data_IF_572188011224
#
_entry.id   IF_572188011224
#
_cell.length_a   1.000
_cell.length_b   1.000
_cell.length_c   1.000
_cell.angle_alpha   90.00
_cell.angle_beta   90.00
_cell.angle_gamma   90.00
#
_symmetry.space_group_name_H-M   'P 1'
#
loop_
_entity.id
_entity.type
_entity.pdbx_description
1 polymer ?
#
# COMPACT_ATOMS: atom_id res chain seq x y z
N UNK A 1 -15.56 13.24 -23.42
CA UNK A 1 -15.67 11.83 -24.25
C UNK A 1 -17.21 11.05 -23.95
N UNK A 2 -17.54 10.46 -25.23
CA UNK A 2 -18.49 10.00 -25.41
C UNK A 2 -18.39 8.39 -24.59
N UNK A 3 -19.70 8.23 -24.53
CA UNK A 3 -19.83 6.84 -23.86
C UNK A 3 -19.21 5.67 -24.28
N UNK A 4 -19.20 5.56 -25.88
CA UNK A 4 -18.48 4.88 -26.75
C UNK A 4 -17.17 4.95 -26.47
N UNK A 5 -16.58 5.79 -26.08
CA UNK A 5 -15.02 6.15 -26.06
C UNK A 5 -14.75 5.86 -24.67
N UNK A 6 -15.86 5.69 -23.61
CA UNK A 6 -15.25 5.60 -22.71
C UNK A 6 -15.16 4.26 -22.31
N UNK A 7 -16.18 3.45 -22.84
CA UNK A 7 -16.14 1.28 -22.79
C UNK A 7 -15.26 1.09 -23.99
N UNK A 8 -14.63 1.75 -24.72
CA UNK A 8 -13.63 1.53 -25.57
C UNK A 8 -12.18 1.69 -24.65
N UNK A 9 -12.07 2.96 -23.90
CA UNK A 9 -11.00 3.06 -23.07
C UNK A 9 -10.92 1.88 -21.66
N UNK A 10 -12.14 1.50 -21.24
CA UNK A 10 -12.37 0.64 -20.21
C UNK A 10 -12.21 -0.61 -20.90
N UNK A 11 -12.41 -0.91 -22.04
CA UNK A 11 -11.93 -2.44 -22.29
C UNK A 11 -10.55 -3.01 -22.50
N UNK A 12 -9.59 -1.54 -22.76
CA UNK A 12 -8.32 -1.91 -23.17
C UNK A 12 -7.50 -1.45 -21.50
N UNK A 13 -8.02 -1.35 -20.36
CA UNK A 13 -7.49 -0.95 -19.55
C UNK A 13 -7.29 -2.17 -18.70
N UNK A 14 -6.09 -2.47 -18.16
CA UNK A 14 -5.40 -3.50 -17.54
C UNK A 14 -6.24 -4.31 -16.03
N UNK A 15 -6.66 -5.22 -16.04
CA UNK A 15 -7.23 -5.66 -14.76
C UNK A 15 -6.10 -5.55 -13.94
N UNK A 16 -6.78 -4.88 -12.27
CA UNK A 16 -6.11 -4.82 -10.93
C UNK A 16 -6.70 -5.83 -10.24
N UNK A 17 -5.85 -6.22 -9.55
CA UNK A 17 -6.05 -6.61 -8.26
C UNK A 17 -5.91 -5.57 -7.36
N UNK A 18 -7.07 -5.24 -6.58
CA UNK A 18 -6.45 -4.80 -4.63
C UNK A 18 -6.48 -5.78 -4.05
N UNK A 19 -5.36 -5.57 -3.53
CA UNK A 19 -4.67 -6.96 -2.45
C UNK A 19 -4.62 -6.28 -0.89
N UNK A 20 -5.57 -6.42 -0.32
CA UNK A 20 -5.66 -5.83 1.38
C UNK A 20 -5.45 -6.42 2.38
N UNK A 21 -3.87 -6.51 2.84
CA UNK A 21 -4.03 -7.02 4.50
C UNK A 21 -4.87 -6.16 5.47
N UNK A 22 -5.35 -7.08 5.85
CA UNK A 22 -5.83 -6.57 7.32
C UNK A 22 -6.27 -7.20 8.21
N UNK A 23 -6.88 -7.09 9.69
CA UNK A 23 -7.26 -7.74 10.93
C UNK A 23 -7.88 -6.78 11.35
N UNK A 24 -8.84 -7.68 12.49
CA UNK A 24 -9.77 -6.88 13.41
C UNK A 24 -9.80 -5.55 14.09
N UNK A 25 -8.38 -5.52 14.84
CA UNK A 25 -8.29 -4.04 14.75
C UNK A 25 -7.71 -2.95 13.89
N UNK A 26 -8.44 -3.20 12.62
CA UNK A 26 -8.32 -2.34 11.61
C UNK A 26 -10.44 -2.00 11.16
N UNK A 27 -11.27 -2.59 11.95
CA UNK A 27 -12.62 -2.02 11.50
C UNK A 27 -13.15 -0.51 11.78
N UNK A 28 -12.25 -0.26 12.63
CA UNK A 28 -12.72 1.48 13.24
C UNK A 28 -12.99 2.31 12.16
N UNK A 29 -12.13 1.81 10.87
CA UNK A 29 -12.07 2.29 9.49
C UNK A 29 -12.34 1.75 8.34
N UNK A 30 -13.26 0.40 8.90
CA UNK A 30 -12.95 -0.47 7.23
C UNK A 30 -14.01 0.40 6.10
N UNK A 31 -15.71 0.60 6.71
CA UNK A 31 -16.74 1.31 6.15
C UNK A 31 -16.40 2.26 5.41
N UNK A 32 -15.25 3.04 6.07
CA UNK A 32 -15.11 4.37 4.77
C UNK A 32 -13.89 4.39 3.47
N UNK A 33 -13.44 3.12 4.28
CA UNK A 33 -11.88 2.31 3.22
C UNK A 33 -12.59 1.90 2.11
N UNK A 34 -14.02 1.13 2.50
CA UNK A 34 -14.41 0.38 1.24
C UNK A 34 -15.16 1.71 0.65
N UNK A 35 -15.97 2.33 0.99
CA UNK A 35 -16.29 4.02 0.30
C UNK A 35 -15.27 4.41 -0.97
N UNK A 36 -13.97 4.46 -0.21
CA UNK A 36 -12.90 5.08 -0.52
C UNK A 36 -12.56 4.22 -2.23
N UNK A 37 -12.43 2.76 -1.79
CA UNK A 37 -12.05 2.16 -3.16
C UNK A 37 -13.73 1.99 -3.83
N UNK A 38 -14.42 2.27 -3.68
CA UNK A 38 -15.84 2.41 -4.43
C UNK A 38 -16.05 3.53 -5.05
N UNK A 39 -14.93 4.59 -4.77
CA UNK A 39 -15.06 6.11 -5.42
C UNK A 39 -13.87 6.00 -6.29
N UNK A 40 -13.24 4.95 -5.86
CA UNK A 40 -11.70 5.28 -7.69
C UNK A 40 -12.65 5.39 -8.86
N UNK A 41 -11.53 6.16 -9.23
CA UNK A 41 -11.87 6.26 -10.84
C UNK A 41 -11.68 5.36 -11.92
N UNK A 42 -11.17 4.34 -11.56
CA UNK A 42 -10.14 3.46 -12.31
C UNK A 42 -11.81 2.66 -12.45
N UNK A 43 -12.20 2.06 -14.14
CA UNK A 43 -12.97 1.28 -14.11
C UNK A 43 -13.46 -0.20 -13.17
N UNK A 44 -14.38 0.30 -12.66
CA UNK A 44 -14.92 -0.94 -11.70
C UNK A 44 -14.68 -2.71 -12.29
N UNK A 45 -14.99 -2.76 -13.54
CA UNK A 45 -15.16 -3.82 -14.21
C UNK A 45 -13.99 -4.17 -14.49
N UNK A 46 -12.43 -3.88 -13.98
CA UNK A 46 -11.31 -3.97 -14.35
C UNK A 46 -10.34 -3.97 -12.81
N UNK A 47 -11.53 -4.15 -11.49
CA UNK A 47 -11.02 -3.70 -10.59
C UNK A 47 -11.20 -5.33 -9.88
N UNK A 48 -10.23 -6.30 -9.16
CA UNK A 48 -10.75 -7.19 -8.39
C UNK A 48 -10.52 -6.65 -7.02
N UNK A 49 -11.53 -7.13 -5.47
CA UNK A 49 -11.02 -6.48 -4.33
C UNK A 49 -10.80 -8.52 -3.73
N UNK A 50 -9.42 -8.13 -2.93
CA UNK A 50 -9.23 -9.41 -2.17
C UNK A 50 -8.45 -8.77 -0.81
N UNK A 51 -9.04 -9.72 0.31
CA UNK A 51 -8.33 -9.37 1.55
C UNK A 51 -7.46 -10.63 1.72
N UNK A 52 -6.35 -10.28 2.43
CA UNK A 52 -5.85 -11.19 3.65
C UNK A 52 -5.96 -10.91 5.03
N UNK A 53 -6.90 -11.39 5.69
CA UNK A 53 -7.40 -11.23 7.08
C UNK A 53 -6.45 -12.00 7.95
N UNK A 54 -5.11 -11.74 9.00
CA UNK A 54 -4.48 -11.93 9.76
C UNK A 54 -5.12 -11.84 11.26
N UNK A 55 -6.54 -11.62 11.42
CA UNK A 55 -6.99 -11.24 12.45
C UNK A 55 -7.17 -13.00 13.78
N UNK A 56 -7.11 -12.47 14.96
CA UNK A 56 -7.07 -13.67 15.68
C UNK A 56 -7.76 -14.86 15.82
N UNK A 57 -9.38 -14.62 15.42
CA UNK A 57 -10.26 -15.87 14.53
C UNK A 57 -10.60 -14.96 13.11
N UNK A 58 -11.60 -16.30 12.36
CA UNK A 58 -11.86 -16.47 11.39
C UNK A 58 -13.06 -15.51 11.41
N UNK A 59 -13.78 -14.72 12.45
CA UNK A 59 -15.16 -13.81 12.64
C UNK A 59 -14.98 -12.96 11.39
N UNK A 60 -13.81 -11.55 11.44
CA UNK A 60 -13.51 -10.39 10.56
C UNK A 60 -13.73 -11.02 9.04
N UNK A 61 -13.24 -12.30 8.95
CA UNK A 61 -13.21 -12.97 7.44
C UNK A 61 -14.65 -13.15 6.86
N UNK A 62 -15.34 -13.90 7.73
CA UNK A 62 -16.83 -13.83 7.72
C UNK A 62 -17.46 -13.21 7.38
N UNK A 63 -17.05 -11.94 8.35
CA UNK A 63 -18.37 -10.73 7.91
C UNK A 63 -17.42 -9.79 6.71
N UNK A 64 -16.26 -9.88 6.33
CA UNK A 64 -15.75 -9.14 5.29
C UNK A 64 -16.55 -10.14 3.91
N UNK A 65 -16.80 -11.58 3.95
CA UNK A 65 -17.48 -12.26 2.71
C UNK A 65 -18.85 -12.27 3.23
N UNK A 66 -19.39 -12.68 4.01
CA UNK A 66 -21.33 -12.36 3.89
C UNK A 66 -21.40 -11.00 4.22
N UNK A 67 -21.20 -9.55 4.70
CA UNK A 67 -21.68 -8.91 4.37
C UNK A 67 -21.45 -7.93 3.62
N UNK A 68 -20.10 -7.84 2.90
CA UNK A 68 -19.24 -6.84 1.96
C UNK A 68 -19.47 -7.77 0.92
N UNK A 69 -19.71 -8.94 0.74
CA UNK A 69 -19.49 -9.76 -0.65
C UNK A 69 -18.17 -9.65 -1.21
N UNK A 70 -17.12 -9.53 -0.24
CA UNK A 70 -15.66 -9.90 -0.53
C UNK A 70 -15.02 -10.91 -0.31
N UNK A 71 -13.93 -10.92 -1.36
CA UNK A 71 -13.04 -12.48 -1.47
C UNK A 71 -12.36 -12.21 0.28
N UNK A 72 -12.25 -13.27 0.78
CA UNK A 72 -11.10 -13.09 2.20
C UNK A 72 -10.79 -14.14 2.35
N UNK A 73 -9.09 -14.22 2.87
CA UNK A 73 -8.24 -15.48 3.05
C UNK A 73 -8.38 -15.26 4.68
N UNK A 74 -8.63 -16.08 4.86
CA UNK A 74 -7.70 -16.27 6.24
C UNK A 74 -7.57 -17.76 6.91
N UNK A 75 -6.86 -17.88 8.16
CA UNK A 75 -6.09 -19.18 8.59
C UNK A 75 -5.79 -19.31 10.08
N UNK A 76 -5.93 -19.87 10.66
CA UNK A 76 -5.24 -20.03 11.65
C UNK A 76 -3.75 -19.26 12.31
N UNK A 77 -3.41 -17.93 12.95
CA UNK A 77 -2.34 -17.28 12.77
C UNK A 77 -1.69 -17.34 14.21
N UNK A 78 -2.20 -18.21 15.21
CA UNK A 78 -2.22 -18.27 17.34
C UNK A 78 -0.66 -18.53 17.07
N UNK A 79 -0.08 -19.40 16.39
CA UNK A 79 1.42 -19.48 16.80
C UNK A 79 2.59 -18.92 16.29
N UNK A 80 2.12 -17.35 15.32
CA UNK A 80 3.06 -16.81 14.67
C UNK A 80 3.11 -15.69 15.20
N UNK A 81 4.41 -15.04 14.91
CA UNK A 81 4.79 -13.50 15.06
C UNK A 81 4.16 -12.39 14.59
N UNK A 82 4.25 -11.00 15.15
CA UNK A 82 3.19 -9.92 14.16
C UNK A 82 3.75 -10.08 12.73
N UNK A 83 5.61 -10.02 12.57
CA UNK A 83 5.77 -10.34 11.17
C UNK A 83 5.88 -10.97 10.44
N UNK A 84 5.72 -12.39 11.07
CA UNK A 84 5.58 -13.79 10.22
C UNK A 84 4.05 -13.60 9.61
N UNK A 85 2.92 -13.29 10.75
CA UNK A 85 1.69 -12.76 10.24
C UNK A 85 1.56 -12.17 9.04
N UNK A 86 2.20 -10.88 8.62
CA UNK A 86 2.58 -9.60 7.62
C UNK A 86 2.77 -10.10 6.59
N UNK A 87 3.90 -11.28 6.59
CA UNK A 87 4.77 -11.83 5.36
C UNK A 87 3.55 -12.68 4.91
N UNK A 88 2.95 -13.17 5.69
CA UNK A 88 2.34 -14.60 5.26
C UNK A 88 0.87 -13.95 4.57
N UNK A 89 0.17 -12.92 5.01
CA UNK A 89 -0.62 -12.12 4.49
C UNK A 89 -0.17 -11.79 3.27
N UNK A 90 0.60 -11.04 2.90
CA UNK A 90 1.25 -10.50 2.26
C UNK A 90 1.65 -11.61 0.68
N UNK A 91 1.89 -12.94 1.18
CA UNK A 91 1.60 -13.76 0.60
C UNK A 91 0.62 -14.55 -0.10
N UNK A 92 -0.02 -14.48 0.51
CA UNK A 92 -1.40 -15.42 0.57
C UNK A 92 -2.26 -13.69 -0.65
N UNK A 93 -1.89 -12.57 -0.51
CA UNK A 93 -2.37 -11.64 -1.62
C UNK A 93 -1.54 -11.83 -2.91
N UNK A 94 -0.52 -12.09 -2.87
CA UNK A 94 0.73 -12.81 -3.88
C UNK A 94 0.34 -14.34 -4.55
N UNK A 95 -0.15 -14.76 -3.72
CA UNK A 95 -0.73 -16.08 -4.39
C UNK A 95 -2.17 -15.54 -4.94
N UNK A 96 -2.73 -15.60 -4.75
CA UNK A 96 -4.24 -15.17 -5.38
C UNK A 96 -4.21 -14.03 -6.27
N UNK A 97 -3.29 -12.97 -6.56
CA UNK A 97 -2.97 -12.20 -7.14
C UNK A 97 -2.33 -12.85 -8.65
N UNK A 98 -1.34 -14.10 -8.69
CA UNK A 98 -0.96 -14.99 -9.59
C UNK A 98 -1.88 -15.70 -9.74
N UNK A 99 -2.91 -16.67 -9.11
CA UNK A 99 -4.07 -17.42 -9.78
C UNK A 99 -4.88 -16.23 -10.65
N UNK A 100 -4.86 -15.39 -10.66
CA UNK A 100 -5.85 -14.03 -10.85
C UNK A 100 -5.68 -13.76 -12.25
N UNK A 101 -6.20 -13.08 -13.64
CA UNK A 101 -6.23 -12.68 -14.74
C UNK A 101 -5.50 -11.25 -14.43
N UNK A 102 -5.56 -10.87 -13.26
CA UNK A 102 -5.00 -9.41 -13.38
C UNK A 102 -3.47 -8.93 -13.64
N UNK A 103 -3.16 -7.97 -14.50
CA UNK A 103 -1.75 -8.00 -14.67
C UNK A 103 -1.47 -7.15 -13.25
N UNK A 104 -1.48 -6.07 -12.65
CA UNK A 104 -1.47 -5.44 -11.63
C UNK A 104 -1.32 -5.68 -10.46
N UNK A 105 -0.94 -6.14 -9.09
CA UNK A 105 -1.41 -5.37 -8.08
C UNK A 105 -1.44 -4.48 -7.06
N UNK A 106 -2.03 -3.74 -7.21
CA UNK A 106 -2.40 -2.78 -5.95
C UNK A 106 -2.00 -2.91 -4.57
N UNK A 107 -0.96 -3.25 -3.94
CA UNK A 107 -1.19 -3.67 -2.31
C UNK A 107 -1.46 -2.66 -1.87
N UNK A 108 -2.73 -2.46 -1.09
CA UNK A 108 -3.25 -1.30 -0.18
C UNK A 108 -3.62 -1.63 1.23
N UNK A 109 -2.89 -1.21 2.40
CA UNK A 109 -3.66 -1.38 3.43
C UNK A 109 -4.57 -0.98 4.15
N UNK A 110 -5.90 -1.53 4.61
CA UNK A 110 -6.68 -1.21 5.01
C UNK A 110 -7.33 -0.17 5.41
N UNK A 111 -6.24 0.72 6.51
CA UNK A 111 -6.73 2.00 6.84
C UNK A 111 -5.53 2.83 6.07
N UNK A 112 -4.84 3.18 4.67
CA UNK A 112 -4.34 3.58 3.88
C UNK A 112 -5.46 4.33 2.81
N UNK A 113 -5.66 5.36 2.90
CA UNK A 113 -6.93 6.05 1.57
C UNK A 113 -6.43 6.74 0.72
N UNK A 114 -5.92 6.22 -0.53
CA UNK A 114 -5.36 6.94 -1.91
C UNK A 114 -6.39 8.35 -2.15
N UNK A 115 -6.13 9.03 -3.52
CA UNK A 115 -6.61 9.42 -3.58
C UNK A 115 -7.45 9.13 -4.87
N UNK A 116 -8.45 8.76 -5.62
CA UNK A 116 -9.84 8.72 -6.41
C UNK A 116 -8.80 8.08 -7.64
N UNK A 117 -8.03 8.99 -7.87
CA UNK A 117 -7.13 8.68 -9.81
C UNK A 117 -6.11 7.86 -9.28
N UNK A 118 -5.67 7.34 -7.90
CA UNK A 118 -4.60 6.62 -7.79
C UNK A 118 -3.70 5.75 -8.70
N UNK A 119 -4.66 4.74 -8.75
CA UNK A 119 -4.30 3.48 -10.19
C UNK A 119 -4.28 4.39 -11.78
N UNK A 120 -4.77 5.46 -12.13
CA UNK A 120 -4.15 5.62 -13.07
C UNK A 120 -3.04 6.44 -13.45
N UNK A 121 -2.70 7.31 -12.11
CA UNK A 121 -1.44 7.95 -11.56
C UNK A 121 -0.30 6.96 -11.61
N UNK A 122 -0.27 5.68 -10.89
CA UNK A 122 0.67 5.03 -10.82
C UNK A 122 0.66 4.07 -11.71
N UNK A 123 -0.10 3.82 -12.60
CA UNK A 123 -0.03 2.87 -14.16
C UNK A 123 0.86 4.01 -14.62
N UNK A 124 0.46 5.25 -14.86
CA UNK A 124 0.83 6.37 -15.71
C UNK A 124 2.30 6.46 -15.76
N UNK A 125 3.34 6.37 -14.28
CA UNK A 125 4.89 6.24 -13.99
C UNK A 125 5.13 5.25 -14.71
N UNK A 126 4.52 4.02 -15.36
CA UNK A 126 5.51 3.17 -16.18
C UNK A 126 6.07 2.68 -15.56
N UNK A 127 6.61 2.16 -14.60
CA UNK A 127 7.39 1.55 -13.69
C UNK A 127 7.16 0.32 -13.30
N UNK A 128 7.70 -0.67 -13.15
CA UNK A 128 7.91 -2.39 -12.80
C UNK A 128 7.18 -2.74 -11.21
N UNK A 129 7.65 -1.30 -10.09
CA UNK A 129 6.99 -1.05 -8.89
C UNK A 129 7.06 0.39 -8.57
N UNK A 130 5.71 0.72 -8.23
CA UNK A 130 5.95 2.48 -7.70
C UNK A 130 5.15 2.44 -6.74
N UNK A 131 5.50 3.29 -5.54
CA UNK A 131 4.95 3.44 -3.92
C UNK A 131 4.28 4.90 -4.51
N UNK A 132 2.53 5.04 -3.33
CA UNK A 132 2.53 6.39 -3.14
C UNK A 132 2.87 6.87 -1.92
N UNK A 133 3.19 8.26 -1.72
CA UNK A 133 3.27 8.40 -0.22
C UNK A 133 2.32 8.20 0.48
N UNK A 134 2.94 8.19 2.07
CA UNK A 134 1.72 7.90 2.92
C UNK A 134 1.74 8.55 4.25
N UNK A 135 0.95 8.88 5.31
CA UNK A 135 1.60 9.55 6.18
C UNK A 135 1.89 8.27 7.11
N UNK A 136 2.36 8.40 8.46
CA UNK A 136 2.93 8.00 9.77
C UNK A 136 2.91 8.56 10.66
N UNK A 137 2.30 8.03 11.85
CA UNK A 137 2.48 8.69 13.14
C UNK A 137 4.29 8.60 13.90
N UNK A 138 4.47 9.58 14.26
CA UNK A 138 5.76 10.04 15.04
C UNK A 138 5.79 10.21 16.15
N UNK A 139 5.62 8.66 16.64
CA UNK A 139 5.67 8.94 18.34
C UNK A 139 6.07 9.79 19.24
N UNK A 140 7.37 10.30 18.40
CA UNK A 140 8.19 11.11 19.03
C UNK A 140 8.01 12.59 19.25
N UNK A 141 7.45 12.93 18.12
CA UNK A 141 6.62 14.10 18.38
C UNK A 141 4.58 14.05 18.49
N UNK A 142 4.49 13.00 18.68
CA UNK A 142 2.58 13.26 19.01
C UNK A 142 1.74 13.62 18.10
N UNK A 143 2.67 13.82 16.80
CA UNK A 143 2.09 13.93 15.28
C UNK A 143 2.42 13.74 13.84
N UNK A 144 0.82 13.46 13.09
CA UNK A 144 1.38 12.66 12.15
C UNK A 144 2.33 13.43 11.32
N UNK A 145 3.33 12.89 10.47
CA UNK A 145 3.88 13.33 9.73
C UNK A 145 4.20 12.56 8.58
N UNK A 146 4.55 12.88 7.38
CA UNK A 146 4.89 12.54 5.79
C UNK A 146 6.49 11.31 6.61
N UNK A 147 6.25 10.31 6.76
CA UNK A 147 7.60 9.64 6.95
C UNK A 147 7.72 8.94 5.85
N UNK A 148 8.86 9.60 4.97
CA UNK A 148 9.32 8.42 3.82
C UNK A 148 9.34 7.35 4.48
N UNK A 149 9.16 6.47 4.65
CA UNK A 149 9.51 5.16 4.71
C UNK A 149 10.16 4.75 3.65
N UNK A 150 10.73 5.58 2.81
CA UNK A 150 11.91 5.53 1.70
C UNK A 150 12.75 5.78 1.51
N UNK A 151 13.71 5.18 2.39
CA UNK A 151 15.23 5.73 2.03
C UNK A 151 15.61 6.04 0.67
N UNK A 152 15.65 7.27 0.24
CA UNK A 152 16.40 7.73 -1.39
C UNK A 152 17.30 6.68 -1.50
N UNK A 153 17.90 6.89 -2.81
CA UNK A 153 18.95 6.09 -2.83
C UNK A 153 20.33 6.51 -2.31
N UNK A 154 21.31 5.91 -2.05
CA UNK A 154 22.83 6.68 -1.49
C UNK A 154 23.27 7.79 -1.39
N UNK A 155 22.43 8.64 -2.65
CA UNK A 155 22.73 10.09 -2.09
C UNK A 155 21.88 11.06 -0.76
N UNK A 156 20.94 10.06 -0.85
CA UNK A 156 19.49 10.64 0.85
C UNK A 156 20.58 10.18 1.74
N UNK A 157 20.80 9.37 2.08
CA UNK A 157 21.59 8.65 2.94
C UNK A 157 22.60 9.89 3.86
N UNK A 158 23.14 10.69 2.78
CA UNK A 158 24.10 11.82 2.91
C UNK A 158 22.62 12.94 3.67
N UNK A 159 21.55 13.22 3.33
CA UNK A 159 21.38 14.05 3.87
C UNK A 159 19.67 13.72 4.75
N UNK A 160 19.70 12.65 5.17
CA UNK A 160 19.04 11.99 6.22
C UNK A 160 19.78 12.14 7.33
N UNK A 161 21.45 11.82 7.54
CA UNK A 161 22.24 12.04 8.22
C UNK A 161 22.77 13.85 9.06
N UNK A 162 22.08 14.82 8.02
CA UNK A 162 21.91 16.21 8.44
C UNK A 162 20.27 16.11 9.73
N UNK A 163 20.71 16.14 10.80
CA UNK A 163 20.21 16.82 12.33
C UNK A 163 18.80 16.97 12.11
N UNK A 164 18.23 16.23 12.88
CA UNK A 164 17.19 17.37 13.31
C UNK A 164 15.87 17.32 12.74
N UNK A 165 15.86 16.72 11.89
CA UNK A 165 14.46 17.34 11.05
C UNK A 165 14.06 15.69 11.06
N UNK A 166 13.16 15.47 12.66
CA UNK A 166 12.27 14.57 12.71
C UNK A 166 11.32 13.95 11.77
N UNK A 167 12.21 13.02 11.20
CA UNK A 167 11.79 12.44 9.95
C UNK A 167 11.15 13.18 8.67
N UNK A 168 10.63 14.22 8.84
CA UNK A 168 10.46 14.79 7.67
C UNK A 168 11.14 15.22 6.69
N UNK A 169 11.13 14.80 5.37
CA UNK A 169 12.01 14.75 3.97
C UNK A 169 11.35 15.99 3.40
N UNK A 170 11.97 17.08 3.17
CA UNK A 170 12.05 18.12 2.80
C UNK A 170 12.40 18.11 0.98
N UNK A 171 13.46 16.86 1.16
CA UNK A 171 13.78 17.11 -0.24
C UNK A 171 13.24 16.41 -1.20
N UNK A 172 12.16 16.09 -1.58
CA UNK A 172 11.36 15.25 -2.45
C UNK A 172 10.95 16.48 -3.85
N UNK A 173 11.44 16.19 -4.94
CA UNK A 173 10.18 16.99 -6.29
C UNK A 173 9.17 16.64 -6.24
N UNK A 174 8.43 17.43 -5.66
CA UNK A 174 6.63 17.26 -6.09
C UNK A 174 6.55 16.82 -7.30
N UNK A 175 5.47 16.25 -7.47
CA UNK A 175 4.96 15.36 -8.51
C UNK A 175 5.43 14.50 -9.50
N UNK A 176 6.68 14.43 -9.07
CA UNK A 176 8.04 13.59 -9.45
C UNK A 176 7.84 11.53 -9.33
N UNK A 177 8.54 10.58 -10.07
CA UNK A 177 8.40 9.01 -9.79
C UNK A 177 9.94 9.58 -9.53
N UNK A 178 10.39 8.93 -8.72
CA UNK A 178 12.01 8.89 -8.05
C UNK A 178 12.13 7.76 -7.77
N UNK A 179 13.35 7.08 -7.72
CA UNK A 179 14.28 5.93 -7.56
C UNK A 179 14.13 6.14 -6.08
N UNK A 180 13.82 5.06 -5.49
CA UNK A 180 14.01 4.75 -3.71
C UNK A 180 14.55 3.59 -3.78
N UNK A 181 15.36 3.46 -2.41
CA UNK A 181 15.77 2.29 -1.45
C UNK A 181 14.49 1.44 -1.09
N UNK A 182 13.87 1.68 0.00
CA UNK A 182 12.62 1.59 0.50
C UNK A 182 11.22 2.20 -0.07
N UNK A 183 10.50 2.05 -0.53
CA UNK A 183 8.95 2.21 -0.45
C UNK A 183 7.83 1.60 0.22
N UNK A 184 7.74 2.20 0.96
CA UNK A 184 6.05 1.63 1.98
C UNK A 184 5.33 0.84 0.80
N UNK A 185 4.73 -0.35 1.64
CA UNK A 185 3.81 -1.06 0.18
C UNK A 185 2.39 -0.87 0.89
N UNK A 186 2.42 0.59 1.55
CA UNK A 186 1.19 0.54 2.29
C UNK A 186 -0.30 0.87 0.90
N UNK A 187 0.53 1.71 0.10
CA UNK A 187 0.14 2.33 -1.58
C UNK A 187 0.80 1.80 -2.40
N UNK A 188 1.01 0.41 -3.05
CA UNK A 188 2.01 0.24 -4.23
C UNK A 188 1.26 -0.84 -5.65
N UNK A 189 2.01 0.11 -6.69
CA UNK A 189 1.38 -0.68 -7.65
C UNK A 189 2.27 -1.50 -7.95
N UNK A 190 2.68 -2.70 -8.48
CA UNK A 190 3.38 -3.57 -8.90
C UNK A 190 2.85 -4.69 -9.97
N UNK A 191 3.62 -4.62 -11.00
CA UNK A 191 3.44 -5.75 -12.34
C UNK A 191 3.74 -6.87 -12.17
N UNK A 192 2.77 -7.84 -12.77
CA UNK A 192 2.77 -9.47 -12.06
C UNK A 192 4.61 -10.01 -12.61
N UNK A 193 4.73 -9.62 -13.30
CA UNK A 193 6.49 -9.98 -13.36
C UNK A 193 7.32 -9.47 -12.32
N UNK A 194 7.12 -8.93 -11.61
CA UNK A 194 8.10 -8.48 -10.75
C UNK A 194 7.57 -9.61 -9.26
N UNK A 195 6.33 -9.82 -9.25
CA UNK A 195 5.71 -10.93 -8.16
C UNK A 195 5.90 -11.96 -8.10
N UNK A 196 5.68 -12.05 -9.46
CA UNK A 196 6.61 -13.88 -9.92
C UNK A 196 7.65 -14.34 -8.87
N UNK A 197 8.59 -13.38 -8.94
CA UNK A 197 10.36 -13.58 -8.21
C UNK A 197 9.90 -13.46 -6.78
N UNK A 198 9.56 -12.97 -6.28
CA UNK A 198 9.15 -12.68 -4.69
C UNK A 198 8.20 -12.97 -4.01
N UNK A 199 9.05 -13.47 -2.49
CA UNK A 199 8.19 -13.69 -1.69
C UNK A 199 8.08 -12.82 -0.35
N UNK A 200 7.25 -12.26 0.56
CA UNK A 200 7.81 -11.90 1.71
C UNK A 200 7.84 -12.89 2.68
N UNK A 201 8.87 -12.10 3.20
CA UNK A 201 10.05 -13.09 4.26
C UNK A 201 10.21 -12.47 5.56
N UNK A 202 10.34 -13.00 6.30
CA UNK A 202 10.60 -12.51 8.01
C UNK A 202 11.71 -13.68 8.45
N UNK A 203 13.07 -12.89 9.11
CA UNK A 203 13.74 -13.20 9.40
C UNK A 203 14.19 -13.30 11.02
N UNK A 204 14.04 -14.65 11.19
CA UNK A 204 13.65 -14.81 12.67
C UNK A 204 15.26 -15.08 13.84
N UNK A 205 16.39 -14.59 12.55
CA UNK A 205 18.09 -14.72 13.08
C UNK A 205 18.39 -13.59 13.31
N UNK A 206 18.01 -12.32 12.75
CA UNK A 206 18.38 -10.94 12.74
C UNK A 206 17.90 -10.20 14.73
N UNK A 207 18.86 -10.03 15.46
CA UNK A 207 18.32 -9.69 16.43
C UNK A 207 17.47 -8.20 16.52
N UNK A 208 17.72 -7.64 15.50
CA UNK A 208 17.00 -6.57 14.84
C UNK A 208 15.24 -7.12 13.96
N UNK A 209 14.70 -6.89 14.08
CA UNK A 209 13.31 -7.11 13.52
C UNK A 209 13.17 -6.41 12.74
N UNK A 210 12.80 -6.55 11.15
CA UNK A 210 12.32 -5.33 10.15
C UNK A 210 10.91 -5.81 9.78
N UNK A 211 10.09 -4.81 9.58
CA UNK A 211 9.00 -5.46 8.87
C UNK A 211 8.88 -5.77 7.06
N UNK A 212 8.15 -7.01 7.27
CA UNK A 212 7.91 -7.54 5.60
C UNK A 212 8.48 -6.88 4.37
N UNK A 213 8.33 -5.40 4.39
CA UNK A 213 8.35 -4.36 3.19
C UNK A 213 10.15 -4.29 3.35
N UNK A 214 10.54 -4.00 4.25
CA UNK A 214 12.18 -3.92 4.29
C UNK A 214 12.89 -5.11 3.54
N UNK A 215 12.77 -6.56 3.69
CA UNK A 215 13.33 -7.52 3.32
C UNK A 215 13.10 -7.54 1.87
N UNK A 216 11.78 -7.11 1.36
CA UNK A 216 11.07 -6.97 0.11
C UNK A 216 12.29 -5.87 -0.79
N UNK A 217 12.44 -4.76 0.38
CA UNK A 217 13.13 -3.48 -0.84
C UNK A 217 14.55 -4.63 -0.73
N UNK A 218 15.62 -5.09 -0.26
CA UNK A 218 16.60 -5.86 -0.24
C UNK A 218 16.32 -6.91 -1.17
N UNK A 219 15.17 -7.78 -1.75
CA UNK A 219 15.30 -8.34 -2.42
C UNK A 219 15.21 -7.74 -3.52
N UNK A 220 14.37 -6.99 -3.50
CA UNK A 220 13.91 -6.18 -4.96
C UNK A 220 15.76 -5.76 -5.43
N UNK A 221 16.57 -5.58 -4.89
CA UNK A 221 17.94 -4.46 -5.12
C UNK A 221 18.84 -5.62 -5.32
N UNK A 222 18.88 -6.77 -4.89
CA UNK A 222 19.52 -7.88 -5.03
C UNK A 222 19.27 -8.65 -6.56
N UNK A 223 17.96 -8.21 -6.50
CA UNK A 223 17.78 -8.85 -8.66
C UNK A 223 17.78 -7.83 -9.10
N UNK A 224 18.28 -6.30 -9.10
CA UNK A 224 18.53 -5.25 -9.99
C UNK A 224 16.97 -4.68 -10.09
N UNK A 225 16.32 -4.96 -9.36
CA UNK A 225 14.82 -4.47 -9.60
C UNK A 225 14.65 -2.92 -8.78
N UNK A 226 14.93 -1.64 -9.59
CA UNK A 226 14.60 -0.70 -8.94
C UNK A 226 13.01 0.05 -8.46
N UNK A 227 13.10 -0.13 -7.27
CA UNK A 227 11.65 0.57 -6.51
C UNK A 227 11.63 1.87 -6.93
N UNK A 228 10.55 2.49 -7.27
CA UNK A 228 10.33 4.43 -7.33
C UNK A 228 8.80 4.54 -6.28
N UNK A 229 8.96 5.93 -5.77
CA UNK A 229 8.16 7.14 -5.01
C UNK A 229 7.38 7.59 -5.99
N UNK A 230 6.30 7.97 -6.17
CA UNK A 230 5.39 9.05 -6.83
C UNK A 230 5.32 10.20 -6.00
N UNK A 231 5.58 11.50 -5.96
CA UNK A 231 5.59 12.14 -4.53
C UNK A 231 4.66 13.10 -5.25
N UNK A 232 4.06 12.80 -5.87
CA UNK A 232 2.38 13.61 -6.33
C UNK A 232 0.85 13.06 -5.61
N UNK A 233 1.39 11.86 -5.29
CA UNK A 233 0.38 11.03 -4.74
C UNK A 233 0.64 11.43 -3.43
N UNK A 234 -0.31 11.42 -2.38
CA UNK A 234 -0.07 11.15 -0.81
C UNK A 234 -1.86 10.62 -0.81
N UNK A 235 -1.76 9.33 0.01
CA UNK A 235 -2.71 8.98 0.57
C UNK A 235 -3.04 9.51 2.29
N UNK A 236 -4.25 9.37 2.45
CA UNK A 236 -4.02 9.69 4.11
C UNK A 236 -3.83 8.20 4.54
N UNK A 237 -3.25 7.86 5.79
CA UNK A 237 -2.80 6.80 6.39
C UNK A 237 -3.98 7.08 8.20
N UNK A 238 -5.03 6.37 8.23
CA UNK A 238 -5.50 6.43 9.43
C UNK A 238 -5.17 5.38 10.72
N UNK A 239 -3.82 5.52 10.74
CA UNK A 239 -3.35 4.58 11.25
C UNK A 239 -3.47 4.42 12.70
N UNK A 240 -4.47 5.19 13.58
CA UNK A 240 -5.19 4.72 14.95
C UNK A 240 -6.76 5.24 14.75
N UNK A 241 -6.96 5.13 15.51
CA UNK A 241 -8.30 5.05 15.48
C UNK A 241 -8.95 6.70 15.92
N UNK A 242 -8.40 7.48 16.87
CA UNK A 242 -8.11 8.95 17.28
C UNK A 242 -7.68 10.05 15.99
N UNK A 243 -6.98 9.11 14.98
CA UNK A 243 -6.61 9.88 14.00
C UNK A 243 -7.85 10.57 13.12
N UNK A 244 -8.95 9.56 12.86
CA UNK A 244 -10.48 10.31 12.06
C UNK A 244 -10.41 12.01 12.36
N UNK A 245 -10.24 12.26 13.35
CA UNK A 245 -10.27 14.26 13.57
C UNK A 245 -9.39 14.90 12.70
N UNK A 246 -8.13 14.29 11.46
CA UNK A 246 -7.27 14.80 10.80
C UNK A 246 -7.63 14.85 9.77
N UNK A 247 -9.25 14.01 9.37
CA UNK A 247 -9.31 14.38 7.80
C UNK A 247 -9.87 15.47 7.45
N UNK A 248 -9.69 16.13 8.11
CA UNK A 248 -10.60 17.78 8.12
C UNK A 248 -8.96 18.58 8.10
N UNK A 249 -7.95 18.56 8.35
CA UNK A 249 -6.87 19.01 8.19
C UNK A 249 -6.31 18.80 6.95
N UNK A 250 -6.45 17.79 5.82
CA UNK A 250 -5.86 17.47 4.43
C UNK A 250 -6.83 18.05 3.66
N UNK A 251 -7.94 18.10 3.92
CA UNK A 251 -8.96 19.22 3.08
C UNK A 251 -8.42 20.59 3.03
N UNK A 252 -8.37 20.65 3.76
CA UNK A 252 -8.14 22.76 4.40
C UNK A 252 -7.00 22.64 3.62
N UNK A 253 -6.15 22.37 3.83
CA UNK A 253 -4.39 22.32 2.88
C UNK A 253 -4.56 22.53 1.16
N UNK A 254 -5.99 21.25 1.12
CA UNK A 254 -6.11 21.19 -0.54
C UNK A 254 -7.37 22.23 -1.41
N UNK A 255 -7.62 23.25 -0.57
CA UNK A 255 -8.27 24.85 -0.92
C UNK A 255 -7.42 26.05 -0.68
N UNK A 256 -6.41 25.63 -0.59
CA UNK A 256 -5.08 26.86 -0.77
C UNK A 256 -4.42 26.80 -2.09
#
# INVERSE_FOLDING_TARGET
MTKEEIKKRNKYAPKILIGVPTYEGKNYCLAQFLDNINNLSYPKDRIELFFADNSKDNTNALMLNKKYNIKCFWKDYSDMSLFEKMADSHNQIKRYFLDSEAQYLLHLESDVFPPKDVIEQLLWARKPIVNAMYQVFDASHRQPCIKLSSYMHEFSRHFVNHKGLDGCYHWWIEGAVQPVFIGGIGCCLMKRKVMKNFNFRYDTTLTQNYPPDSYFAEDLRAKGIQNYLHTGIVCFHWNREDWGRHFEYIEYNKSE
#
